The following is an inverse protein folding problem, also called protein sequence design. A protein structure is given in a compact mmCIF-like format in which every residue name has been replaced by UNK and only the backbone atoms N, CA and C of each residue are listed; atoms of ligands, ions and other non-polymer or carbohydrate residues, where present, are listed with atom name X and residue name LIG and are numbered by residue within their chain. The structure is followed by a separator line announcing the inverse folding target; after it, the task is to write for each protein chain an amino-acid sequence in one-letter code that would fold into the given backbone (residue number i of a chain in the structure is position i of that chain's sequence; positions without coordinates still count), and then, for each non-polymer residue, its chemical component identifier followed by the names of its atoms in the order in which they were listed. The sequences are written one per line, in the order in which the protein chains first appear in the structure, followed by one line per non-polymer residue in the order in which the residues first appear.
data_IF_165583312443
#
_entry.id   IF_165583312443
#
_cell.length_a   1.000
_cell.length_b   1.000
_cell.length_c   1.000
_cell.angle_alpha   90.00
_cell.angle_beta   90.00
_cell.angle_gamma   90.00
#
_symmetry.space_group_name_H-M   'P 1'
#
loop_
_entity.id
_entity.type
_entity.pdbx_description
1 polymer ?
#
# COMPACT_ATOMS: atom_id res chain seq x y z
N UNK A 1 1.53 17.49 -17.86
CA UNK A 1 1.27 17.21 -16.99
C UNK A 1 0.37 17.05 -16.08
N UNK A 2 -0.12 18.35 -15.67
CA UNK A 2 -1.30 18.88 -15.30
C UNK A 2 -2.83 18.62 -15.66
N UNK A 3 -2.88 18.74 -17.19
CA UNK A 3 -4.34 18.48 -18.24
C UNK A 3 -4.34 17.49 -17.99
N UNK A 4 -3.41 16.43 -17.56
CA UNK A 4 -3.64 14.60 -17.66
C UNK A 4 -3.78 14.47 -15.80
N UNK A 5 -3.57 15.20 -15.05
CA UNK A 5 -3.90 14.91 -13.58
C UNK A 5 -5.64 15.38 -13.64
N UNK A 6 -5.94 16.85 -14.58
CA UNK A 6 -7.25 16.88 -14.35
C UNK A 6 -7.97 16.02 -15.07
N UNK A 7 -7.66 15.46 -16.54
CA UNK A 7 -8.41 14.49 -16.78
C UNK A 7 -8.87 13.09 -15.81
N UNK A 8 -7.79 12.64 -14.88
CA UNK A 8 -8.10 11.85 -13.71
C UNK A 8 -9.15 12.31 -12.97
N UNK A 9 -8.78 13.61 -12.58
CA UNK A 9 -10.09 14.37 -11.58
C UNK A 9 -11.24 14.37 -12.05
N UNK A 10 -11.34 14.55 -13.26
CA UNK A 10 -12.55 14.63 -14.14
C UNK A 10 -13.49 13.46 -14.13
N UNK A 11 -12.33 12.01 -14.24
CA UNK A 11 -12.57 11.11 -13.66
C UNK A 11 -13.16 10.33 -12.28
N UNK A 12 -13.39 11.09 -11.33
CA UNK A 12 -13.22 11.20 -10.15
C UNK A 12 -12.01 10.13 -9.42
N UNK A 13 -11.25 10.11 -10.17
CA UNK A 13 -9.73 9.83 -9.66
C UNK A 13 -9.01 10.44 -8.99
N UNK A 14 -8.81 10.02 -7.36
CA UNK A 14 -8.00 11.45 -6.72
C UNK A 14 -6.30 11.43 -7.20
N UNK A 15 -6.01 12.53 -7.50
CA UNK A 15 -4.56 12.59 -8.07
C UNK A 15 -3.81 13.49 -6.95
N UNK A 16 -2.54 13.30 -6.63
CA UNK A 16 -1.20 13.67 -5.89
C UNK A 16 -0.14 14.09 -6.83
N UNK A 17 0.66 14.83 -6.70
CA UNK A 17 2.31 15.22 -7.25
C UNK A 17 3.22 14.48 -6.71
N UNK A 18 3.83 13.52 -7.34
CA UNK A 18 5.06 13.03 -7.04
C UNK A 18 6.70 13.24 -7.65
N UNK A 19 7.27 13.23 -6.80
CA UNK A 19 8.47 13.41 -7.13
C UNK A 19 9.56 11.75 -7.29
N UNK A 20 9.61 11.40 -8.53
CA UNK A 20 9.73 10.28 -9.09
C UNK A 20 8.42 9.74 -8.63
N UNK A 21 8.71 8.46 -7.39
CA UNK A 21 6.65 7.95 -7.25
C UNK A 21 6.76 8.34 -5.70
N UNK A 22 7.07 9.21 -4.98
CA UNK A 22 6.91 9.27 -3.75
C UNK A 22 6.21 10.75 -3.79
N UNK A 23 4.85 10.70 -3.02
CA UNK A 23 4.24 12.48 -2.83
C UNK A 23 5.11 13.44 -2.49
N UNK A 24 4.57 14.49 -2.86
CA UNK A 24 4.90 15.82 -2.88
C UNK A 24 4.03 16.64 -1.97
N UNK A 25 3.49 15.76 -1.57
CA UNK A 25 2.29 16.55 -0.23
C UNK A 25 2.57 16.19 1.56
N UNK A 26 2.15 16.95 1.79
CA UNK A 26 2.52 17.03 3.09
C UNK A 26 1.75 15.72 4.07
N UNK A 27 0.66 15.51 3.98
CA UNK A 27 -0.12 14.09 4.39
C UNK A 27 0.03 12.84 3.71
N UNK A 28 1.48 12.86 2.32
CA UNK A 28 1.65 12.08 1.35
C UNK A 28 0.42 11.85 0.50
N UNK A 29 0.43 10.82 0.62
CA UNK A 29 -0.68 9.92 -0.56
C UNK A 29 -2.22 10.72 0.24
N UNK A 30 -2.53 10.58 1.71
CA UNK A 30 -3.93 10.80 2.02
C UNK A 30 -4.16 12.28 1.45
N UNK A 31 -3.76 13.47 1.09
CA UNK A 31 -3.95 14.89 0.45
C UNK A 31 -4.27 14.55 -1.06
N UNK A 32 -4.60 13.27 -1.66
CA UNK A 32 -5.00 13.04 -3.02
C UNK A 32 -6.44 13.93 -3.23
N UNK A 33 -6.40 14.65 -4.10
CA UNK A 33 -7.89 15.22 -4.27
C UNK A 33 -8.32 15.07 -6.08
N UNK A 34 -9.60 15.23 -6.31
CA UNK A 34 -10.35 15.90 -7.36
C UNK A 34 -10.60 17.12 -7.84
N UNK A 35 -10.05 17.93 -6.39
CA UNK A 35 -10.42 19.59 -6.48
C UNK A 35 -9.10 20.48 -7.53
N UNK A 36 -10.34 20.60 -8.98
CA UNK A 36 -8.98 20.88 -9.74
C UNK A 36 -8.50 22.52 -9.34
N UNK A 37 -9.02 22.89 -8.54
CA UNK A 37 -7.80 24.16 -7.89
C UNK A 37 -7.01 23.90 -6.71
N UNK A 38 -7.01 22.73 -6.74
CA UNK A 38 -5.41 22.08 -5.84
C UNK A 38 -4.84 21.96 -6.50
N UNK A 39 -5.34 20.81 -7.19
CA UNK A 39 -4.40 20.06 -8.45
C UNK A 39 -3.48 21.27 -9.37
N UNK A 40 -3.80 22.49 -9.80
CA UNK A 40 -3.27 23.18 -10.59
C UNK A 40 -2.35 24.19 -9.79
N UNK A 41 -2.71 24.24 -8.55
CA UNK A 41 -1.40 25.01 -7.42
C UNK A 41 -0.58 24.14 -7.68
N UNK A 42 -0.64 22.75 -6.95
CA UNK A 42 0.16 21.65 -6.77
C UNK A 42 1.21 21.49 -8.05
N UNK A 43 0.79 21.53 -9.40
CA UNK A 43 1.42 21.86 -10.89
C UNK A 43 1.85 23.23 -10.99
N UNK A 44 1.65 24.21 -10.73
CA UNK A 44 2.72 25.48 -10.40
C UNK A 44 3.35 25.68 -9.90
N UNK A 45 3.50 24.71 -8.08
CA UNK A 45 4.13 24.64 -7.32
C UNK A 45 5.66 23.51 -8.03
N UNK A 46 4.85 22.19 -8.52
CA UNK A 46 6.33 21.56 -9.03
C UNK A 46 5.41 21.13 -10.66
N UNK A 47 6.00 22.11 -11.91
CA UNK A 47 5.64 22.23 -12.96
C UNK A 47 6.03 20.68 -13.61
N UNK A 48 7.16 19.92 -13.08
CA UNK A 48 7.57 18.05 -13.80
C UNK A 48 7.48 17.35 -12.42
N UNK A 49 6.07 17.26 -11.76
CA UNK A 49 5.91 16.37 -11.03
C UNK A 49 4.94 15.82 -11.89
N UNK A 50 5.34 13.81 -11.08
CA UNK A 50 4.73 12.64 -11.91
C UNK A 50 3.35 13.19 -11.13
N UNK A 51 2.46 12.33 -11.90
CA UNK A 51 0.97 11.90 -11.67
C UNK A 51 0.89 10.33 -10.54
N UNK A 52 0.52 10.99 -9.72
CA UNK A 52 -0.03 9.95 -8.61
C UNK A 52 -1.47 9.61 -8.42
N UNK A 53 -2.24 8.38 -8.24
CA UNK A 53 -3.44 8.48 -8.43
C UNK A 53 -3.69 7.12 -7.18
N UNK A 54 -4.87 7.48 -6.25
CA UNK A 54 -5.63 6.71 -5.56
C UNK A 54 -6.28 6.19 -6.45
N UNK A 55 -6.98 4.63 -6.46
CA UNK A 55 -7.47 4.04 -7.08
C UNK A 55 -9.20 4.71 -6.07
N UNK A 56 -10.18 4.86 -6.71
CA UNK A 56 -11.43 5.30 -6.19
C UNK A 56 -12.63 3.81 -5.35
N UNK A 57 -12.93 4.28 -4.43
CA UNK A 57 -13.72 3.07 -4.19
C UNK A 57 -14.64 2.16 -4.95
N UNK A 58 -14.40 0.79 -4.68
CA UNK A 58 -14.72 -0.05 -5.66
C UNK A 58 -14.21 -0.38 -6.66
N UNK A 59 -13.09 0.21 -6.67
CA UNK A 59 -11.76 -0.28 -7.61
C UNK A 59 -10.35 -0.78 -7.42
N UNK A 60 -10.33 -1.82 -8.00
CA UNK A 60 -8.18 -2.16 -7.65
C UNK A 60 -7.49 -1.99 -8.44
N UNK A 61 -6.46 -1.92 -8.39
CA UNK A 61 -5.43 -2.23 -9.38
C UNK A 61 -4.60 -3.46 -9.30
N UNK A 62 -4.11 -4.19 -9.68
CA UNK A 62 -3.18 -5.61 -9.70
C UNK A 62 -2.09 -4.97 -10.37
N UNK A 63 -0.96 -4.42 -9.46
CA UNK A 63 0.38 -3.71 -10.11
C UNK A 63 1.27 -5.35 -10.38
N UNK A 64 1.48 -5.34 -11.43
CA UNK A 64 2.76 -6.79 -11.87
C UNK A 64 3.90 -5.81 -12.35
N UNK A 65 4.74 -6.24 -11.53
CA UNK A 65 6.45 -5.87 -11.77
C UNK A 65 7.05 -7.09 -12.07
N UNK A 66 7.81 -7.28 -12.77
CA UNK A 66 8.38 -8.68 -13.71
C UNK A 66 9.46 -8.59 -12.94
N UNK A 67 10.22 -7.51 -12.57
CA UNK A 67 11.66 -7.24 -11.08
C UNK A 67 11.30 -8.12 -9.74
N UNK A 68 10.01 -8.34 -9.45
CA UNK A 68 9.90 -9.11 -8.44
C UNK A 68 8.85 -10.44 -8.64
N UNK A 69 8.99 -10.84 -10.20
CA UNK A 69 8.46 -12.34 -10.39
C UNK A 69 7.08 -11.79 -11.18
N UNK A 70 6.18 -10.59 -11.14
CA UNK A 70 4.97 -10.54 -11.80
C UNK A 70 4.95 -10.93 -13.10
N UNK A 71 4.54 -11.94 -13.38
CA UNK A 71 3.29 -12.29 -15.22
C UNK A 71 2.07 -11.76 -15.07
N UNK A 72 1.99 -11.86 -16.40
CA UNK A 72 -0.03 -11.51 -16.82
C UNK A 72 -0.36 -12.97 -16.44
N UNK A 73 0.63 -14.31 -17.16
CA UNK A 73 -0.22 -15.25 -17.10
C UNK A 73 -0.39 -15.90 -15.90
N UNK A 74 0.00 -15.30 -14.93
CA UNK A 74 0.18 -15.75 -13.30
C UNK A 74 -1.34 -14.94 -13.28
N UNK A 75 -2.10 -14.56 -14.01
CA UNK A 75 -3.05 -13.58 -13.52
C UNK A 75 -4.37 -14.02 -14.25
N UNK A 76 -4.10 -14.99 -15.51
CA UNK A 76 -4.93 -15.52 -16.68
C UNK A 76 -5.80 -16.50 -15.60
N UNK A 77 -7.00 -16.95 -16.19
CA UNK A 77 -7.44 -15.62 -17.39
C UNK A 77 -8.19 -14.45 -16.39
N UNK A 78 -8.25 -13.17 -17.17
CA UNK A 78 -8.82 -12.28 -17.13
C UNK A 78 -9.87 -11.34 -18.03
N UNK A 79 -10.31 -10.72 -18.11
CA UNK A 79 -11.27 -10.00 -19.21
C UNK A 79 -10.53 -9.04 -19.55
N UNK A 80 -10.32 -8.60 -21.12
CA UNK A 80 -10.03 -7.34 -21.42
C UNK A 80 -10.19 -6.32 -20.66
N UNK A 81 -9.57 -5.72 -19.82
CA UNK A 81 -10.11 -4.50 -18.90
C UNK A 81 -9.16 -3.63 -19.09
N UNK A 82 -8.90 -2.31 -18.60
CA UNK A 82 -8.41 -0.69 -18.54
C UNK A 82 -6.69 -1.34 -17.93
N UNK A 83 -6.11 -1.36 -18.98
CA UNK A 83 -4.33 -1.46 -18.93
C UNK A 83 -3.58 -0.57 -18.95
N UNK A 84 -2.73 -0.39 -18.41
CA UNK A 84 -1.71 0.43 -18.01
C UNK A 84 -0.09 -0.14 -18.27
N UNK A 85 0.84 0.35 -19.21
CA UNK A 85 2.39 -0.38 -19.06
C UNK A 85 2.92 0.97 -18.04
N UNK A 86 4.05 -0.05 -16.99
CA UNK A 86 5.04 0.51 -16.40
C UNK A 86 5.89 0.88 -17.00
N UNK A 87 6.39 2.16 -16.73
CA UNK A 87 7.88 2.44 -17.39
C UNK A 87 9.12 1.47 -16.58
N UNK A 88 8.98 0.38 -15.70
CA UNK A 88 9.74 -0.52 -15.48
C UNK A 88 9.44 -1.56 -16.77
N UNK A 89 8.60 -1.51 -17.52
CA UNK A 89 7.98 -2.58 -17.75
C UNK A 89 6.93 -3.71 -17.34
N UNK A 90 6.63 -3.54 -16.02
CA UNK A 90 5.08 -4.08 -15.98
C UNK A 90 3.60 -3.11 -16.25
N UNK A 91 2.59 -4.13 -15.74
CA UNK A 91 1.56 -3.54 -16.17
C UNK A 91 0.71 -3.29 -14.83
N UNK A 92 -0.27 -2.37 -14.89
CA UNK A 92 -1.50 -2.29 -14.24
C UNK A 92 -2.75 -2.60 -14.85
N UNK A 93 -3.39 -3.52 -13.57
CA UNK A 93 -4.68 -4.26 -14.33
C UNK A 93 -5.94 -3.13 -13.50
N UNK A 94 -7.11 -2.74 -14.09
CA UNK A 94 -7.77 -2.29 -12.97
C UNK A 94 -9.47 -2.98 -12.88
N UNK A 95 -9.55 -2.93 -11.68
CA UNK A 95 -11.18 -3.86 -11.92
C UNK A 95 -11.63 -3.44 -10.97
N UNK A 96 -13.38 -3.33 -10.94
CA UNK A 96 -14.32 -3.41 -9.66
C UNK A 96 -13.71 -4.19 -8.85
N UNK A 97 -13.60 -3.71 -7.73
CA UNK A 97 -13.72 -4.73 -6.55
C UNK A 97 -14.23 -3.76 -5.20
N UNK A 98 -15.08 -3.95 -4.66
CA UNK A 98 -15.71 -3.90 -3.44
C UNK A 98 -15.43 -4.35 -1.76
N UNK A 99 -14.00 -5.13 -1.83
CA UNK A 99 -13.47 -5.25 -1.01
C UNK A 99 -12.20 -4.40 -0.45
N UNK A 100 -11.68 -4.36 0.43
CA UNK A 100 -10.48 -3.83 0.71
C UNK A 100 -9.04 -4.61 0.77
N UNK A 101 -8.07 -4.21 0.84
CA UNK A 101 -7.31 -4.93 0.57
C UNK A 101 -5.72 -4.26 1.06
N UNK A 102 -4.60 -4.92 1.35
CA UNK A 102 -3.29 -3.84 1.68
C UNK A 102 -2.24 -5.18 1.32
N UNK A 103 -1.47 -5.38 0.16
CA UNK A 103 -0.18 -6.12 0.02
C UNK A 103 -0.35 -6.98 -1.01
N UNK A 104 0.25 -7.81 -1.42
CA UNK A 104 0.68 -8.92 -2.18
C UNK A 104 -0.51 -9.42 -2.42
N UNK A 105 -1.04 -10.14 -3.44
CA UNK A 105 -1.54 -11.14 -4.29
C UNK A 105 -1.58 -12.94 -3.82
N UNK A 106 -2.15 -13.33 -3.18
CA UNK A 106 -1.84 -14.62 -2.80
C UNK A 106 -1.39 -16.03 -3.97
N UNK A 107 -0.56 -16.10 -3.73
CA UNK A 107 0.02 -17.16 -4.56
C UNK A 107 0.65 -16.09 -6.32
N UNK A 108 0.98 -14.59 -5.62
CA UNK A 108 0.78 -14.18 -7.21
C UNK A 108 2.50 -13.18 -7.05
N UNK A 109 3.80 -13.98 -7.38
CA UNK A 109 5.15 -13.44 -7.05
C UNK A 109 4.88 -11.91 -7.89
N UNK A 110 5.18 -10.96 -7.01
CA UNK A 110 5.16 -9.92 -7.88
C UNK A 110 4.44 -9.03 -7.94
N UNK A 111 2.85 -9.35 -7.93
CA UNK A 111 1.73 -8.95 -7.81
C UNK A 111 1.15 -7.98 -6.59
N UNK A 112 1.19 -6.61 -6.46
CA UNK A 112 0.41 -6.02 -5.65
C UNK A 112 -0.95 -5.60 -5.48
N UNK A 113 -1.83 -5.58 -5.01
CA UNK A 113 -3.39 -4.73 -4.91
C UNK A 113 -2.89 -3.66 -4.09
N UNK A 114 -3.67 -3.11 -5.17
CA UNK A 114 -3.89 -1.36 -5.02
C UNK A 114 -5.18 -1.26 -5.18
N UNK A 115 -5.46 -0.40 -3.85
CA UNK A 115 -6.87 0.45 -3.84
C UNK A 115 -7.04 1.24 -3.53
N UNK A 116 -7.97 2.12 -2.55
CA UNK A 116 -8.36 3.81 -2.34
C UNK A 116 -7.12 3.77 -1.17
N UNK A 117 -6.53 2.59 -0.55
CA UNK A 117 -5.59 2.75 0.83
C UNK A 117 -4.27 2.90 0.27
N UNK A 118 -4.13 3.04 -1.11
CA UNK A 118 -2.63 3.05 -1.91
C UNK A 118 -2.56 4.10 -2.70
N UNK A 119 -1.60 4.13 -3.64
CA UNK A 119 -1.48 5.12 -4.55
C UNK A 119 -0.90 4.35 -5.65
N UNK A 120 -0.76 5.05 -6.91
CA UNK A 120 0.21 4.19 -8.38
C UNK A 120 0.46 5.35 -8.93
N UNK A 121 1.55 5.48 -9.36
CA UNK A 121 2.14 6.16 -10.66
C UNK A 121 1.49 6.15 -11.71
N UNK A 122 0.53 6.70 -12.59
CA UNK A 122 0.03 6.96 -13.29
C UNK A 122 0.50 7.79 -14.91
N UNK A 123 -0.12 6.93 -16.14
CA UNK A 123 0.20 8.07 -17.18
C UNK A 123 0.21 9.41 -17.28
N UNK A 124 0.96 10.03 -17.76
CA UNK A 124 1.80 9.72 -18.48
C UNK A 124 3.47 9.82 -18.11
N UNK A 125 3.32 9.68 -16.74
CA UNK A 125 4.91 9.99 -15.75
C UNK A 125 5.55 9.28 -16.25
N UNK A 126 6.97 9.54 -15.47
CA UNK A 126 7.98 8.97 -16.11
C UNK A 126 8.94 8.20 -15.12
N UNK A 127 8.84 7.26 -15.30
CA UNK A 127 10.10 6.40 -14.49
C UNK A 127 11.06 6.85 -14.04
N UNK A 128 11.62 7.02 -12.63
CA UNK A 128 12.37 7.66 -11.97
C UNK A 128 14.06 6.75 -12.50
N UNK A 129 13.78 5.57 -12.82
CA UNK A 129 15.68 4.82 -13.20
C UNK A 129 15.51 4.74 -14.28
N UNK A 130 14.29 3.66 -15.38
CA UNK A 130 14.50 3.44 -16.36
C UNK A 130 14.47 5.03 -17.61
N UNK A 131 13.41 5.79 -16.92
CA UNK A 131 13.29 7.49 -18.26
C UNK A 131 12.10 7.18 -18.67
N UNK A 132 11.36 5.45 -18.28
CA UNK A 132 10.40 5.26 -19.90
C UNK A 132 8.88 5.54 -19.35
N UNK A 133 8.43 6.14 -20.30
CA UNK A 133 7.11 6.12 -19.60
C UNK A 133 6.24 5.21 -19.23
N UNK A 134 4.91 5.75 -18.44
CA UNK A 134 4.27 4.80 -17.94
C UNK A 134 3.16 5.21 -19.39
N UNK A 135 2.16 4.04 -19.66
CA UNK A 135 1.29 4.95 -21.19
C UNK A 135 0.28 3.82 -20.65
N UNK A 136 -1.46 3.99 -21.37
CA UNK A 136 -2.46 3.49 -21.19
C UNK A 136 -2.28 2.47 -22.60
N UNK A 137 -2.63 1.06 -22.31
CA UNK A 137 -1.95 0.14 -23.13
C UNK A 137 -3.47 0.25 -24.21
N UNK A 138 -4.80 0.22 -23.26
CA UNK A 138 -6.02 0.50 -24.42
C UNK A 138 -6.64 0.94 -23.75
N UNK A 139 -8.44 1.59 -24.12
CA UNK A 139 -9.30 2.42 -23.65
C UNK A 139 -10.36 1.41 -23.14
N UNK A 140 -10.32 0.30 -22.81
CA UNK A 140 -11.52 -1.05 -22.37
C UNK A 140 -11.88 -0.64 -21.23
N UNK A 141 -12.99 -0.53 -20.97
CA UNK A 141 -13.86 -0.75 -19.72
C UNK A 141 -13.23 -1.26 -18.74
N UNK A 142 -13.44 -0.70 -17.42
CA UNK A 142 -12.75 -1.19 -15.67
C UNK A 142 -14.02 -2.71 -15.50
N UNK A 143 -13.24 -4.01 -16.07
CA UNK A 143 -14.30 -5.12 -15.38
C UNK A 143 -14.52 -5.80 -14.22
N UNK A 144 -15.75 -6.21 -14.10
CA UNK A 144 -15.28 -6.75 -12.46
C UNK A 144 -14.03 -7.66 -12.59
N UNK A 145 -13.52 -7.54 -11.29
CA UNK A 145 -12.27 -8.57 -10.85
C UNK A 145 -12.50 -10.03 -11.16
N UNK A 146 -12.07 -10.97 -11.39
CA UNK A 146 -12.48 -12.19 -11.71
C UNK A 146 -12.52 -13.22 -10.45
N UNK A 147 -13.57 -14.01 -10.34
CA UNK A 147 -13.69 -14.53 -8.58
C UNK A 147 -12.28 -15.62 -8.30
N UNK A 148 -11.66 -15.89 -8.90
CA UNK A 148 -10.15 -16.63 -8.60
C UNK A 148 -8.98 -15.71 -8.11
N UNK A 149 -9.24 -14.74 -9.20
CA UNK A 149 -8.34 -13.47 -8.47
C UNK A 149 -8.98 -12.99 -7.55
N UNK A 150 -10.16 -12.78 -6.95
CA UNK A 150 -10.56 -11.89 -5.73
C UNK A 150 -10.41 -13.13 -4.79
N UNK A 151 -10.27 -14.41 -4.88
CA UNK A 151 -9.93 -15.31 -3.66
C UNK A 151 -9.08 -15.72 -3.16
N UNK A 152 -7.87 -14.95 -4.29
CA UNK A 152 -6.53 -14.83 -3.64
C UNK A 152 -6.17 -13.12 -2.82
N UNK A 153 -7.03 -12.45 -3.03
CA UNK A 153 -6.92 -10.94 -2.44
C UNK A 153 -7.07 -11.75 -0.69
N UNK A 154 -6.09 -11.41 -0.03
CA UNK A 154 -5.88 -11.31 1.68
C UNK A 154 -7.33 -10.53 1.93
N UNK A 155 -7.64 -10.54 2.89
CA UNK A 155 -8.30 -9.08 3.46
C UNK A 155 -7.56 -8.59 4.27
N UNK A 156 -7.91 -7.38 4.62
CA UNK A 156 -6.58 -6.26 5.58
C UNK A 156 -6.95 -7.34 6.80
N UNK A 157 -6.33 -7.18 7.48
CA UNK A 157 -6.27 -7.71 9.25
C UNK A 157 -6.93 -6.20 9.78
N UNK A 158 -7.89 -6.10 9.89
CA UNK A 158 -8.13 -4.67 11.04
C UNK A 158 -7.31 -5.19 12.14
N UNK A 159 -6.58 -4.87 13.00
CA UNK A 159 -6.02 -4.51 14.19
C UNK A 159 -6.92 -5.34 15.14
N UNK A 160 -6.53 -6.66 15.24
CA UNK A 160 -7.18 -7.15 16.77
C UNK A 160 -6.97 -6.43 17.86
N UNK A 161 -8.41 -5.79 18.40
CA UNK A 161 -8.64 -5.11 19.46
C UNK A 161 -7.96 -5.86 20.15
N UNK A 162 -6.88 -5.92 20.48
CA UNK A 162 -6.72 -6.64 21.85
C UNK A 162 -7.33 -6.10 23.08
N UNK A 163 -8.05 -6.61 23.97
CA UNK A 163 -8.14 -6.32 25.19
C UNK A 163 -6.94 -5.62 25.91
N UNK A 164 -7.36 -4.74 26.32
CA UNK A 164 -6.32 -4.23 27.78
C UNK A 164 -6.07 -4.90 28.04
N UNK A 165 -4.43 -5.30 27.98
CA UNK A 165 -3.89 -6.00 28.99
C UNK A 165 -3.56 -5.89 30.59
N UNK A 166 -4.47 -6.71 31.45
CA UNK A 166 -4.24 -6.20 32.62
C UNK A 166 -2.72 -6.43 33.09
N UNK A 167 -2.21 -5.49 33.49
CA UNK A 167 -0.87 -5.69 33.94
C UNK A 167 0.03 -4.18 33.81
N UNK A 168 0.39 -3.21 34.77
CA UNK A 168 1.50 -2.22 34.93
C UNK A 168 2.55 -2.46 34.68
N UNK A 169 3.17 -3.44 34.56
CA UNK A 169 4.45 -3.86 33.75
C UNK A 169 4.84 -4.13 32.27
N UNK A 170 3.75 -4.40 31.63
CA UNK A 170 3.71 -4.66 30.46
C UNK A 170 3.99 -5.73 29.55
N UNK A 171 4.14 -7.02 30.75
CA UNK A 171 4.36 -8.35 30.98
C UNK A 171 3.65 -9.32 29.66
N UNK A 172 1.78 -8.60 29.56
CA UNK A 172 1.33 -8.89 28.78
C UNK A 172 1.17 -8.61 27.63
N UNK A 173 2.08 -7.65 26.76
CA UNK A 173 2.38 -7.38 25.92
C UNK A 173 3.38 -8.78 25.20
N UNK A 174 4.44 -8.57 25.53
CA UNK A 174 5.31 -9.83 25.22
C UNK A 174 4.71 -11.23 25.18
N UNK A 175 3.77 -11.52 26.50
CA UNK A 175 2.98 -12.34 26.22
C UNK A 175 2.08 -12.74 24.70
N UNK A 176 1.01 -11.40 24.57
CA UNK A 176 0.61 -11.31 23.34
C UNK A 176 1.42 -11.78 21.92
N UNK A 177 2.74 -11.14 21.52
CA UNK A 177 3.47 -11.39 20.71
C UNK A 177 3.89 -12.55 20.80
N UNK A 178 4.38 -13.39 22.00
CA UNK A 178 4.21 -14.63 21.78
C UNK A 178 3.82 -15.99 22.21
N UNK A 179 2.04 -15.49 21.79
CA UNK A 179 0.87 -16.10 21.23
C UNK A 179 0.95 -16.04 20.07
N UNK A 180 1.17 -15.16 19.25
CA UNK A 180 0.83 -14.77 18.11
C UNK A 180 1.04 -16.20 16.84
N UNK A 181 -0.06 -16.51 15.95
CA UNK A 181 0.08 -17.18 15.08
C UNK A 181 0.38 -16.89 13.72
N UNK A 182 0.84 -17.74 12.76
CA UNK A 182 1.21 -16.98 11.46
C UNK A 182 0.38 -16.17 10.41
N UNK A 183 0.29 -15.47 10.44
CA UNK A 183 -0.37 -14.40 9.97
C UNK A 183 -0.79 -13.33 10.60
N UNK A 184 -0.42 -13.44 11.93
CA UNK A 184 -1.13 -12.76 12.87
C UNK A 184 0.21 -11.82 13.40
N UNK A 185 1.42 -12.15 13.34
CA UNK A 185 2.88 -11.97 14.12
C UNK A 185 3.40 -10.51 13.87
N UNK A 186 3.23 -9.83 12.75
CA UNK A 186 3.74 -8.47 12.35
C UNK A 186 2.77 -7.87 12.77
N UNK A 187 1.21 -7.72 12.58
CA UNK A 187 0.07 -7.03 13.25
C UNK A 187 0.62 -6.44 14.74
N UNK A 188 0.21 -7.80 15.66
CA UNK A 188 0.52 -8.27 17.00
C UNK A 188 1.79 -7.48 17.44
N UNK A 189 3.32 -7.56 17.19
CA UNK A 189 4.20 -7.13 17.00
C UNK A 189 3.72 -5.60 16.75
N UNK A 190 3.62 -4.97 15.76
CA UNK A 190 3.38 -3.45 15.78
C UNK A 190 2.59 -2.93 16.69
N UNK A 191 1.08 -3.58 17.18
CA UNK A 191 -0.18 -3.17 18.10
C UNK A 191 1.03 -2.89 19.22
N UNK A 192 2.02 -3.97 20.30
CA UNK A 192 2.80 -4.42 20.90
C UNK A 192 3.51 -2.93 21.43
N UNK A 193 4.23 -2.64 19.61
CA UNK A 193 5.45 -1.50 20.01
C UNK A 193 4.49 -0.03 20.77
N UNK A 194 3.42 -0.60 19.72
CA UNK A 194 2.66 1.10 20.15
C UNK A 194 2.15 1.22 21.22
N UNK A 195 1.78 0.32 21.83
CA UNK A 195 0.58 0.48 22.94
C UNK A 195 2.05 0.60 24.02
N UNK A 196 2.90 0.27 24.61
CA UNK A 196 4.44 0.10 24.77
C UNK A 196 4.78 1.49 25.05
N UNK A 197 5.04 1.90 23.82
CA UNK A 197 5.39 3.38 23.26
C UNK A 197 4.32 4.45 23.83
N UNK A 198 3.20 4.68 23.72
CA UNK A 198 1.76 4.96 24.22
C UNK A 198 1.98 5.40 25.84
N UNK A 199 1.78 4.24 26.60
CA UNK A 199 2.18 3.97 27.95
C UNK A 199 3.48 4.47 28.72
N UNK A 200 4.74 4.91 27.52
CA UNK A 200 5.82 5.39 28.21
C UNK A 200 6.99 4.41 28.82
N UNK A 201 6.45 2.97 28.22
CA UNK A 201 7.37 1.81 28.28
C UNK A 201 9.12 2.39 28.70
N UNK A 202 9.93 1.42 28.94
CA UNK A 202 11.64 1.30 29.27
C UNK A 202 12.02 0.74 28.05
N UNK A 203 12.90 1.14 27.23
CA UNK A 203 13.53 0.28 26.46
C UNK A 203 14.12 -1.09 26.76
N UNK A 204 13.85 -1.93 27.89
CA UNK A 204 13.90 -3.02 28.19
C UNK A 204 12.86 -3.72 27.47
N UNK A 205 11.52 -3.36 27.81
CA UNK A 205 9.98 -4.16 27.57
C UNK A 205 10.15 -3.83 26.01
N UNK A 206 11.04 -2.78 25.22
CA UNK A 206 10.76 -2.58 24.12
C UNK A 206 11.59 -4.05 23.25
N UNK A 207 13.31 -4.33 23.91
CA UNK A 207 13.81 -5.77 23.50
C UNK A 207 13.24 -7.23 24.28
N UNK A 208 12.26 -6.58 24.97
CA UNK A 208 11.61 -8.19 25.58
C UNK A 208 10.28 -8.49 24.66
N UNK A 209 9.46 -7.29 24.16
CA UNK A 209 8.96 -7.85 22.97
C UNK A 209 9.36 -7.98 21.35
N UNK A 210 10.61 -7.44 21.13
CA UNK A 210 11.48 -7.74 20.32
C UNK A 210 11.63 -9.33 20.80
N UNK A 211 12.41 -9.67 21.45
CA UNK A 211 12.70 -10.66 21.95
C UNK A 211 11.14 -12.01 22.07
N UNK A 212 10.28 -11.61 21.82
CA UNK A 212 9.13 -12.86 22.12
C UNK A 212 8.95 -12.69 20.52
N UNK A 213 9.11 -12.24 19.86
CA UNK A 213 8.89 -11.93 18.19
C UNK A 213 10.32 -12.58 17.18
N UNK A 214 10.98 -12.85 17.99
CA UNK A 214 12.06 -13.63 17.62
C UNK A 214 11.81 -15.44 18.06
N UNK A 215 11.20 -15.24 18.77
CA UNK A 215 10.74 -16.86 19.65
C UNK A 215 10.25 -17.16 18.52
N UNK A 216 8.92 -16.63 17.74
CA UNK A 216 8.33 -16.99 17.19
C UNK A 216 8.56 -16.89 15.82
N UNK A 217 9.39 -16.88 15.62
CA UNK A 217 10.40 -16.77 14.19
C UNK A 217 10.06 -15.26 13.29
N UNK A 218 10.39 -14.34 13.60
CA UNK A 218 10.41 -12.89 13.30
C UNK A 218 11.70 -12.54 12.87
N UNK A 219 12.15 -12.60 11.47
CA UNK A 219 14.06 -12.46 11.26
C UNK A 219 14.01 -10.57 12.17
N UNK A 220 14.84 -10.17 12.50
CA UNK A 220 15.46 -8.84 12.97
C UNK A 220 14.98 -8.11 12.06
N UNK A 221 15.37 -8.43 10.52
CA UNK A 221 14.75 -7.33 9.79
C UNK A 221 13.24 -7.10 9.74
N UNK A 222 12.74 -7.93 9.95
CA UNK A 222 11.20 -7.70 10.49
C UNK A 222 10.62 -6.54 11.47
N UNK A 223 11.70 -6.90 12.38
CA UNK A 223 11.22 -6.29 14.04
C UNK A 223 11.79 -5.31 14.16
N UNK A 224 12.80 -4.91 13.47
CA UNK A 224 13.38 -3.22 13.29
C UNK A 224 12.30 -2.40 12.39
N UNK A 225 11.92 -3.51 11.13
CA UNK A 225 11.02 -2.43 10.04
C UNK A 225 9.77 -1.89 10.85
N UNK A 226 9.28 -3.34 12.09
CA UNK A 226 7.55 -2.85 12.89
C UNK A 226 8.09 -1.98 13.88
N UNK A 227 9.23 -1.76 14.02
CA UNK A 227 9.42 -1.04 15.36
C UNK A 227 9.63 0.42 14.77
N UNK A 228 10.28 0.68 13.45
CA UNK A 228 10.06 1.94 13.28
C UNK A 228 9.46 2.67 12.27
N UNK A 229 8.22 1.34 11.83
CA UNK A 229 6.52 1.82 11.65
C UNK A 229 5.88 1.95 13.00
N UNK A 230 5.90 1.65 14.23
CA UNK A 230 5.07 1.91 15.21
C UNK A 230 5.88 3.52 15.92
N UNK A 231 7.21 3.71 15.56
CA UNK A 231 7.68 5.00 15.85
C UNK A 231 6.95 5.91 15.61
N UNK A 232 7.01 6.36 14.18
CA UNK A 232 6.68 7.14 13.04
C UNK A 232 5.08 7.52 13.04
N UNK A 233 4.29 5.99 14.04
CA UNK A 233 2.75 6.07 14.01
C UNK A 233 2.54 7.83 15.71
N UNK A 234 3.67 8.26 16.06
CA UNK A 234 3.16 8.87 17.13
C UNK A 234 3.44 10.39 16.77
N UNK A 235 3.25 10.56 15.42
CA UNK A 235 3.46 12.07 14.63
C UNK A 235 2.38 12.20 13.71
#
# INVERSE_FOLDING_TARGET
MVEQALAYARANIPVLPLSGKIPRTEHGKDDATTDPRVIRAWWRQFPDANIGVRPPTGVAVLDVDPRNGGTLDSLRPYPETRMARTGSGGWHLWFRFDGESRGRLGGGPGVDVKTHRGYLVAPPSVHPETHQRYTWSNSAPIQPLPAHLRARIRPVHHPIRVAAVPGGDGSGLVKVVAAAREGERNNLLFWSFVTAMEEGADPQLLADIAGAARSIGLSEYEIERTLRSAERHRI
#
